data_IF_993316703298
#
_entry.id   IF_993316703298
#
_cell.length_a   1.000
_cell.length_b   1.000
_cell.length_c   1.000
_cell.angle_alpha   90.00
_cell.angle_beta   90.00
_cell.angle_gamma   90.00
#
_symmetry.space_group_name_H-M   'P 1'
#
loop_
_entity.id
_entity.type
_entity.pdbx_description
1 polymer ?
#
# COMPACT_ATOMS: atom_id res chain seq x y z
N UNK A 1 -15.39 -12.64 23.20
CA UNK A 1 -16.17 -12.36 21.69
C UNK A 1 -15.66 -13.11 20.89
N UNK A 2 -16.67 -13.52 20.29
CA UNK A 2 -16.03 -14.35 18.90
C UNK A 2 -15.38 -13.77 17.68
N UNK A 3 -14.13 -14.10 17.85
CA UNK A 3 -13.32 -13.52 16.19
C UNK A 3 -14.12 -13.57 15.18
N UNK A 4 -14.17 -12.35 14.53
CA UNK A 4 -14.72 -12.14 13.12
C UNK A 4 -13.60 -12.53 11.82
N UNK A 5 -13.96 -13.67 11.36
CA UNK A 5 -13.51 -14.30 10.27
C UNK A 5 -13.50 -13.65 8.76
N UNK A 6 -13.12 -13.76 7.81
CA UNK A 6 -13.29 -12.92 6.41
C UNK A 6 -13.95 -14.45 5.69
N UNK A 7 -13.75 -15.72 6.14
CA UNK A 7 -14.31 -16.44 4.98
C UNK A 7 -14.95 -17.42 6.00
N UNK A 8 -16.05 -17.72 5.53
CA UNK A 8 -17.67 -18.18 6.25
C UNK A 8 -16.89 -19.82 6.52
N UNK A 9 -18.12 -20.10 7.21
CA UNK A 9 -17.87 -22.08 7.32
C UNK A 9 -18.37 -22.72 5.87
N UNK A 10 -18.77 -21.99 4.83
CA UNK A 10 -18.82 -22.80 3.63
C UNK A 10 -17.74 -22.69 2.70
N UNK A 11 -16.48 -22.18 3.42
CA UNK A 11 -14.50 -21.48 2.73
C UNK A 11 -15.67 -20.64 1.23
N UNK A 12 -16.54 -19.86 1.70
CA UNK A 12 -16.34 -18.30 1.20
C UNK A 12 -16.00 -17.30 1.20
N UNK A 13 -16.25 -16.06 0.48
CA UNK A 13 -16.12 -14.86 0.47
C UNK A 13 -17.51 -14.30 0.58
N UNK A 14 -17.32 -13.48 0.89
CA UNK A 14 -18.60 -12.02 0.72
C UNK A 14 -17.91 -10.95 -0.11
N UNK A 15 -17.87 -10.53 -1.60
CA UNK A 15 -17.22 -9.60 -2.20
C UNK A 15 -17.84 -8.43 -1.62
N UNK A 16 -17.27 -7.28 -1.49
CA UNK A 16 -17.47 -5.89 -0.98
C UNK A 16 -16.88 -5.09 0.04
N UNK A 17 -17.11 -4.38 0.07
CA UNK A 17 -17.13 -3.03 1.22
C UNK A 17 -16.67 -4.01 2.00
N UNK A 18 -16.38 -3.79 3.59
CA UNK A 18 -16.24 -4.09 4.76
C UNK A 18 -16.33 -3.12 5.87
N UNK A 19 -17.21 -2.72 6.48
CA UNK A 19 -17.87 -1.47 7.20
C UNK A 19 -17.41 -2.15 8.89
N UNK A 20 -17.09 -3.26 9.01
CA UNK A 20 -17.29 -4.32 10.20
C UNK A 20 -15.57 -4.59 10.26
N UNK A 21 -14.45 -4.40 11.20
CA UNK A 21 -13.03 -4.98 11.16
C UNK A 21 -13.17 -6.22 11.22
N UNK A 22 -11.88 -7.00 10.80
CA UNK A 22 -12.07 -8.29 10.36
C UNK A 22 -10.54 -8.29 11.36
N UNK A 23 -10.99 -9.39 12.12
CA UNK A 23 -10.15 -9.85 13.40
C UNK A 23 -9.17 -11.00 12.28
N UNK A 24 -9.35 -11.70 11.64
CA UNK A 24 -8.29 -12.88 11.49
C UNK A 24 -9.09 -13.28 9.69
N UNK A 25 -7.82 -12.53 8.75
CA UNK A 25 -7.73 -13.46 7.34
C UNK A 25 -7.88 -14.75 7.49
N UNK A 26 -8.72 -16.13 7.67
CA UNK A 26 -8.75 -17.60 7.76
C UNK A 26 -8.32 -17.74 6.62
N UNK A 27 -7.61 -17.78 5.43
CA UNK A 27 -7.39 -17.74 4.00
C UNK A 27 -7.04 -19.38 3.74
N UNK A 28 -6.68 -20.48 5.47
CA UNK A 28 -6.86 -21.47 4.57
C UNK A 28 -7.91 -22.47 4.73
N UNK A 29 -9.46 -21.45 5.26
CA UNK A 29 -10.67 -22.27 5.74
C UNK A 29 -10.71 -22.45 3.76
N UNK A 30 -10.48 -20.90 3.07
CA UNK A 30 -11.26 -20.53 1.57
C UNK A 30 -11.14 -22.31 0.92
N UNK A 31 -12.47 -22.18 0.02
CA UNK A 31 -12.37 -23.41 -0.98
C UNK A 31 -11.37 -23.05 -2.25
N UNK A 32 -10.13 -22.97 -2.11
CA UNK A 32 -9.18 -22.51 -3.41
C UNK A 32 -9.59 -23.80 -3.93
N UNK A 33 -10.29 -23.47 -5.86
CA UNK A 33 -9.90 -24.37 -6.64
C UNK A 33 -8.76 -24.61 -7.89
N UNK A 34 -8.62 -25.24 -8.49
CA UNK A 34 -7.87 -25.21 -9.59
C UNK A 34 -9.31 -24.35 -10.93
N UNK A 35 -8.49 -24.28 -12.09
CA UNK A 35 -9.93 -23.66 -13.10
C UNK A 35 -10.75 -25.27 -13.73
N UNK A 36 -10.31 -25.94 -12.69
CA UNK A 36 -11.44 -27.08 -13.39
C UNK A 36 -12.05 -28.42 -12.15
N UNK A 37 -12.12 -26.82 -11.60
CA UNK A 37 -13.02 -27.18 -10.12
C UNK A 37 -12.50 -28.37 -9.21
N UNK A 38 -11.12 -28.57 -9.28
CA UNK A 38 -10.70 -29.83 -8.46
C UNK A 38 -10.07 -28.68 -6.97
N UNK A 39 -10.50 -29.03 -5.83
CA UNK A 39 -10.12 -28.78 -4.42
C UNK A 39 -8.65 -28.36 -5.07
N UNK A 40 -7.62 -27.60 -4.32
CA UNK A 40 -6.49 -27.46 -3.74
C UNK A 40 -6.47 -28.28 -2.75
N UNK A 41 -4.85 -28.67 -2.21
CA UNK A 41 -4.80 -29.21 -0.66
C UNK A 41 -4.10 -27.80 -0.03
N UNK A 42 -3.93 -28.07 1.16
CA UNK A 42 -4.03 -27.13 2.55
C UNK A 42 -2.33 -25.91 2.32
N UNK A 43 -1.40 -27.21 1.49
CA UNK A 43 0.04 -26.89 1.52
C UNK A 43 -0.37 -26.01 -0.13
N UNK A 44 -1.22 -26.04 -0.96
CA UNK A 44 -1.17 -25.55 -2.22
C UNK A 44 -1.73 -24.35 -1.80
N UNK A 45 -2.94 -23.69 -1.52
CA UNK A 45 -3.06 -23.16 -0.46
C UNK A 45 -2.30 -21.79 0.47
N UNK A 46 -1.35 -22.67 1.41
CA UNK A 46 -0.22 -21.69 1.90
C UNK A 46 0.41 -21.22 1.17
N UNK A 47 1.35 -22.02 -0.06
CA UNK A 47 1.86 -21.46 -1.25
C UNK A 47 1.62 -20.16 -2.18
N UNK A 48 0.27 -20.12 -2.47
CA UNK A 48 -0.53 -19.01 -3.22
C UNK A 48 -0.88 -17.91 -2.44
N UNK A 49 -0.86 -17.93 -0.81
CA UNK A 49 -1.35 -16.74 -0.59
C UNK A 49 -0.35 -16.00 -0.44
N UNK A 50 -0.69 -14.74 -0.68
CA UNK A 50 0.42 -13.84 -1.46
C UNK A 50 0.28 -12.55 -0.12
N UNK A 51 1.25 -11.78 0.83
CA UNK A 51 0.74 -10.87 1.20
C UNK A 51 1.80 -9.23 1.35
N UNK A 52 1.13 -8.23 1.39
CA UNK A 52 1.82 -7.19 1.51
C UNK A 52 1.40 -5.97 2.09
N UNK A 53 2.58 -5.96 3.00
CA UNK A 53 2.60 -4.16 3.85
C UNK A 53 3.20 -3.05 3.40
N UNK A 54 2.58 -1.97 2.92
CA UNK A 54 3.24 -0.60 2.83
C UNK A 54 2.76 0.17 3.89
N UNK A 55 3.84 1.45 4.37
CA UNK A 55 3.60 2.13 4.85
C UNK A 55 4.61 3.69 4.07
N UNK A 56 3.73 4.82 3.97
CA UNK A 56 4.24 6.07 3.79
C UNK A 56 4.35 6.98 5.12
N UNK A 57 5.23 8.07 4.90
CA UNK A 57 5.44 9.14 5.42
C UNK A 57 5.82 10.74 4.60
N UNK A 58 5.18 11.45 4.33
CA UNK A 58 5.22 12.77 3.54
C UNK A 58 5.46 13.71 4.60
N UNK A 59 6.65 14.14 4.79
CA UNK A 59 7.01 15.41 5.67
C UNK A 59 7.14 16.81 4.51
N UNK A 60 7.76 17.59 5.35
CA UNK A 60 7.80 19.33 4.71
C UNK A 60 8.17 18.89 3.21
N UNK A 61 9.00 17.95 2.95
CA UNK A 61 10.52 18.52 2.21
C UNK A 61 11.06 16.64 1.40
N UNK A 62 10.40 15.73 1.84
CA UNK A 62 10.81 14.37 1.92
C UNK A 62 9.62 13.55 1.83
N UNK A 63 9.86 12.24 1.06
CA UNK A 63 8.62 11.09 1.17
C UNK A 63 9.65 10.41 1.85
N UNK A 64 9.23 8.95 2.62
CA UNK A 64 9.02 7.87 3.06
C UNK A 64 8.37 6.79 2.66
N UNK A 65 8.86 5.59 2.13
CA UNK A 65 7.86 4.66 1.62
C UNK A 65 8.85 3.49 2.39
N UNK A 66 7.98 2.25 3.01
CA UNK A 66 8.42 1.05 3.49
C UNK A 66 7.56 -0.32 2.82
N UNK A 67 8.30 -1.02 2.41
CA UNK A 67 6.97 -2.53 1.82
C UNK A 67 7.83 -3.62 2.57
N UNK A 68 6.76 -4.51 3.17
CA UNK A 68 7.18 -5.78 3.41
C UNK A 68 6.43 -6.65 2.51
N UNK A 69 6.77 -7.52 1.84
CA UNK A 69 5.97 -8.67 1.07
C UNK A 69 6.18 -10.22 1.19
N UNK A 70 5.57 -10.84 1.41
CA UNK A 70 5.63 -12.30 1.73
C UNK A 70 5.18 -13.32 0.66
N UNK A 71 5.72 -13.59 -0.54
CA UNK A 71 5.30 -14.50 -1.85
C UNK A 71 5.38 -16.09 -1.36
N UNK A 72 5.38 -16.47 -0.02
CA UNK A 72 5.86 -17.56 0.66
C UNK A 72 7.28 -18.05 -0.25
N UNK A 73 7.49 -17.73 -1.70
CA UNK A 73 8.63 -18.52 -2.54
C UNK A 73 9.76 -17.57 -2.56
N UNK A 74 9.38 -15.80 -2.18
CA UNK A 74 10.26 -14.62 -1.96
C UNK A 74 9.47 -13.89 -0.98
N UNK A 75 10.82 -13.24 -0.29
CA UNK A 75 10.16 -12.71 0.97
C UNK A 75 10.99 -11.53 0.58
N UNK A 76 10.45 -10.32 0.39
CA UNK A 76 11.11 -8.41 0.14
C UNK A 76 11.19 -7.90 1.22
N UNK A 77 12.19 -6.78 2.12
CA UNK A 77 11.59 -5.99 2.44
C UNK A 77 12.74 -4.85 1.86
N UNK A 78 12.40 -4.01 1.59
CA UNK A 78 12.60 -2.54 0.83
C UNK A 78 11.92 -0.97 1.40
N UNK A 79 12.94 -0.22 1.82
CA UNK A 79 12.59 1.46 1.97
C UNK A 79 13.63 2.31 1.23
N UNK A 80 12.61 3.68 1.33
CA UNK A 80 13.39 4.62 0.79
C UNK A 80 12.97 6.12 1.26
N UNK A 81 13.83 6.90 1.21
CA UNK A 81 13.76 8.46 0.87
C UNK A 81 13.75 9.33 -0.04
N UNK A 82 13.19 9.90 -0.38
CA UNK A 82 13.44 10.98 -1.34
C UNK A 82 13.20 11.90 -0.33
N UNK A 83 14.44 13.00 -0.66
CA UNK A 83 14.53 14.34 -0.48
C UNK A 83 14.48 15.56 -1.31
N UNK A 84 13.33 16.32 -0.77
CA UNK A 84 13.15 17.34 -2.37
C UNK A 84 14.25 17.97 -2.52
N UNK A 85 14.97 18.94 -1.08
CA UNK A 85 16.01 19.79 -1.47
C UNK A 85 17.07 19.72 -2.19
N UNK A 86 17.50 18.21 -1.90
CA UNK A 86 18.95 17.59 -2.43
C UNK A 86 18.28 17.00 -3.74
N UNK A 87 17.06 16.77 -3.94
CA UNK A 87 17.15 15.85 -5.38
C UNK A 87 17.57 13.89 -5.14
N UNK A 88 17.72 14.00 -3.76
CA UNK A 88 18.29 12.68 -3.78
C UNK A 88 17.26 11.59 -3.42
N UNK A 89 17.48 10.55 -3.92
CA UNK A 89 17.11 8.81 -3.40
C UNK A 89 17.78 8.11 -2.63
N UNK A 90 17.33 7.99 -1.58
CA UNK A 90 18.44 7.07 -0.73
C UNK A 90 17.57 5.88 -0.60
N UNK A 91 17.61 4.60 -1.06
CA UNK A 91 17.22 3.18 -0.68
C UNK A 91 18.01 2.08 -0.82
N UNK A 92 17.16 1.15 0.13
CA UNK A 92 17.29 -0.27 0.52
C UNK A 92 16.51 -1.04 0.10
N UNK A 93 17.54 -2.52 -0.73
CA UNK A 93 16.25 -3.81 -1.21
C UNK A 93 16.79 -4.77 -0.71
N UNK A 94 16.04 -5.34 0.17
CA UNK A 94 16.56 -7.17 0.92
C UNK A 94 15.49 -7.93 -0.03
N UNK A 95 15.99 -9.03 -0.29
CA UNK A 95 15.22 -10.56 -0.65
C UNK A 95 16.05 -11.15 0.20
N UNK A 96 14.90 -12.41 0.45
CA UNK A 96 15.51 -13.77 0.79
C UNK A 96 14.33 -14.64 0.39
N UNK A 97 15.04 -15.98 0.27
CA UNK A 97 14.18 -17.43 -0.69
C UNK A 97 13.28 -17.88 0.33
N UNK A 98 12.15 -18.28 -0.06
CA UNK A 98 11.61 -18.88 0.82
C UNK A 98 10.57 -18.51 2.00
N UNK A 99 10.46 -16.48 1.34
CA UNK A 99 10.32 -16.15 2.55
C UNK A 99 10.63 -15.59 4.00
N UNK A 100 12.10 -16.60 4.37
CA UNK A 100 12.97 -16.74 5.36
C UNK A 100 12.93 -15.68 6.21
N UNK A 101 13.11 -14.96 6.94
CA UNK A 101 12.69 -14.07 8.34
C UNK A 101 11.88 -13.14 7.73
N UNK A 102 10.98 -13.28 6.92
CA UNK A 102 9.46 -12.71 6.71
C UNK A 102 8.72 -13.29 7.14
N UNK A 103 7.72 -12.10 7.92
CA UNK A 103 6.37 -12.62 8.64
C UNK A 103 5.35 -10.93 8.57
N UNK A 104 4.42 -11.73 8.07
CA UNK A 104 2.99 -10.72 8.14
C UNK A 104 1.77 -11.42 8.51
N UNK A 105 1.50 -11.22 9.58
CA UNK A 105 0.63 -11.76 10.50
C UNK A 105 -1.02 -11.70 9.50
N UNK A 106 -1.91 -12.67 9.46
CA UNK A 106 -2.69 -12.33 8.83
C UNK A 106 -4.07 -11.79 9.37
N UNK A 107 -3.60 -11.01 10.46
CA UNK A 107 -4.64 -10.19 11.36
C UNK A 107 -4.62 -8.58 10.71
N UNK A 108 -5.47 -8.18 9.77
CA UNK A 108 -5.31 -6.97 9.25
C UNK A 108 -5.60 -5.67 10.14
N UNK A 109 -6.01 -5.63 11.18
CA UNK A 109 -6.56 -4.73 12.25
C UNK A 109 -4.98 -4.32 13.11
N UNK A 110 -4.87 -5.96 13.67
CA UNK A 110 -3.98 -6.14 15.05
C UNK A 110 -2.67 -7.11 14.76
N UNK A 111 -2.22 -7.01 13.17
CA UNK A 111 -1.30 -8.32 12.57
C UNK A 111 0.13 -7.03 12.78
N UNK A 112 1.59 -8.00 13.33
CA UNK A 112 2.54 -7.26 12.89
C UNK A 112 3.06 -7.95 11.95
N UNK A 113 3.95 -6.71 11.16
CA UNK A 113 4.55 -7.54 9.96
C UNK A 113 5.94 -6.96 10.30
N UNK A 114 6.98 -7.94 9.75
CA UNK A 114 8.69 -7.81 10.07
C UNK A 114 9.50 -8.61 8.72
N UNK A 115 10.40 -7.88 8.70
CA UNK A 115 11.27 -8.50 7.69
C UNK A 115 12.86 -8.52 8.57
N UNK A 116 13.70 -9.76 8.72
CA UNK A 116 15.13 -9.46 9.53
C UNK A 116 16.05 -10.52 8.40
N UNK A 117 16.89 -9.99 8.02
CA UNK A 117 18.36 -9.88 7.42
C UNK A 117 19.86 -9.65 8.35
N UNK A 118 20.39 -10.74 8.86
CA UNK A 118 21.59 -9.82 9.63
C UNK A 118 21.02 -8.96 10.51
N UNK A 119 22.04 -7.55 10.24
CA UNK A 119 21.87 -6.57 11.01
C UNK A 119 20.70 -6.05 10.51
N UNK A 120 19.86 -6.24 9.15
CA UNK A 120 18.77 -5.34 9.23
C UNK A 120 17.55 -6.05 9.90
N UNK A 121 17.03 -4.98 10.20
CA UNK A 121 15.04 -5.13 10.61
C UNK A 121 14.17 -4.35 10.42
N UNK A 122 12.77 -4.42 9.79
CA UNK A 122 12.20 -3.77 9.56
C UNK A 122 10.89 -4.41 10.32
N UNK A 123 10.26 -3.39 10.85
CA UNK A 123 8.86 -3.75 11.69
C UNK A 123 7.88 -3.22 11.40
N UNK A 124 6.42 -3.22 11.28
CA UNK A 124 5.71 -2.62 11.67
C UNK A 124 4.70 -3.05 12.79
N UNK A 125 3.99 -2.58 13.90
CA UNK A 125 3.53 -3.03 15.37
C UNK A 125 2.51 -2.52 15.25
N UNK A 126 1.49 -3.19 15.21
CA UNK A 126 0.03 -2.45 15.83
C UNK A 126 -0.04 -1.90 17.29
N UNK A 127 -0.66 -0.99 17.55
CA UNK A 127 -1.07 -0.55 18.84
C UNK A 127 -2.84 -0.01 18.73
N UNK A 128 -3.44 0.41 19.59
CA UNK A 128 -4.72 0.80 19.77
C UNK A 128 -5.10 2.28 18.83
N UNK A 129 -5.22 2.34 17.52
CA UNK A 129 -5.79 3.30 16.80
C UNK A 129 -4.34 3.81 16.35
N UNK A 130 -3.47 3.12 15.69
CA UNK A 130 -2.60 2.86 14.62
C UNK A 130 -1.12 1.97 14.84
N UNK A 131 -0.47 2.34 14.42
CA UNK A 131 1.16 1.56 13.50
C UNK A 131 2.03 2.29 13.91
N UNK A 132 3.25 1.75 14.35
CA UNK A 132 5.08 1.87 14.69
C UNK A 132 5.17 1.42 13.93
N UNK A 133 6.15 2.15 13.34
CA UNK A 133 7.01 1.94 12.48
C UNK A 133 8.93 1.78 12.76
N UNK A 134 9.35 0.76 12.67
CA UNK A 134 10.90 1.03 13.17
C UNK A 134 11.66 0.02 11.91
N UNK A 135 12.83 0.91 11.89
CA UNK A 135 13.73 0.36 10.69
C UNK A 135 15.29 0.32 11.41
N UNK A 136 16.06 -0.53 11.41
CA UNK A 136 17.38 -0.87 11.63
C UNK A 136 18.00 -1.35 10.71
N UNK A 137 19.31 -0.86 10.42
CA UNK A 137 19.95 -1.13 9.17
C UNK A 137 21.55 -0.59 9.00
N UNK A 138 22.83 -1.31 8.84
CA UNK A 138 24.03 -0.45 8.44
C UNK A 138 24.01 0.83 7.98
N UNK A 139 25.09 1.28 8.04
CA UNK A 139 24.88 3.13 7.90
C UNK A 139 24.03 3.70 8.52
N UNK A 140 24.49 3.48 9.89
CA UNK A 140 23.39 4.74 10.72
C UNK A 140 21.79 4.77 10.65
N UNK A 141 21.66 3.69 9.67
CA UNK A 141 20.18 3.63 9.21
C UNK A 141 18.86 3.62 10.70
N UNK A 142 18.39 4.41 10.92
CA UNK A 142 17.07 4.40 11.98
C UNK A 142 15.99 5.40 11.53
N UNK A 143 14.77 4.40 10.97
CA UNK A 143 13.43 5.43 11.23
C UNK A 143 13.10 4.32 12.55
N UNK A 144 12.10 5.29 13.46
CA UNK A 144 11.26 5.30 14.10
C UNK A 144 9.70 6.61 13.52
N UNK A 145 9.00 5.95 13.10
CA UNK A 145 7.55 6.62 12.88
C UNK A 145 6.70 6.06 13.89
N UNK A 146 5.76 6.67 13.93
CA UNK A 146 4.45 6.54 14.46
C UNK A 146 3.12 6.90 13.73
N UNK A 147 2.33 6.20 13.03
CA UNK A 147 0.92 6.86 12.52
C UNK A 147 -0.34 6.34 13.68
N UNK A 148 -0.83 7.07 14.04
CA UNK A 148 -1.94 7.90 14.75
C UNK A 148 -3.42 7.69 13.54
N UNK A 149 -4.54 7.82 14.53
CA UNK A 149 -6.24 7.83 14.10
C UNK A 149 -6.10 7.09 12.89
N UNK A 150 -5.91 5.71 12.75
CA UNK A 150 -6.35 4.96 12.13
C UNK A 150 -7.89 4.16 12.22
N UNK A 151 -8.67 4.67 12.38
CA UNK A 151 -9.84 4.92 12.88
C UNK A 151 -11.18 4.50 11.87
N UNK A 152 -10.72 4.67 10.85
CA UNK A 152 -11.83 4.76 9.38
C UNK A 152 -10.94 4.11 8.43
N UNK A 153 -10.34 2.80 8.47
CA UNK A 153 -9.39 2.66 7.27
C UNK A 153 -10.73 2.00 6.00
N UNK A 154 -10.49 2.08 4.56
CA UNK A 154 -11.14 1.34 3.80
C UNK A 154 -11.03 -0.32 3.94
N UNK A 155 -11.92 -0.94 3.70
CA UNK A 155 -11.73 -2.39 3.96
C UNK A 155 -12.63 -3.00 2.88
N UNK A 156 -12.05 -3.95 2.08
CA UNK A 156 -12.39 -4.54 1.23
C UNK A 156 -12.44 -5.73 0.79
N UNK A 157 -13.20 -7.11 0.07
CA UNK A 157 -12.70 -7.91 -0.48
C UNK A 157 -13.38 -8.10 -1.52
N UNK A 158 -12.61 -8.71 -2.24
CA UNK A 158 -13.31 -8.65 -4.27
C UNK A 158 -12.36 -9.77 -4.48
N UNK A 159 -13.22 -11.06 -5.63
CA UNK A 159 -12.89 -11.85 -6.61
C UNK A 159 -11.52 -11.09 -6.98
N UNK A 160 -10.50 -12.10 -7.53
CA UNK A 160 -9.13 -11.75 -8.29
C UNK A 160 -9.53 -13.33 -9.21
N UNK A 161 -9.74 -12.46 -10.35
CA UNK A 161 -9.47 -13.86 -11.49
C UNK A 161 -10.62 -14.85 -11.27
N UNK A 162 -9.96 -16.02 -11.79
CA UNK A 162 -11.53 -17.13 -11.59
C UNK A 162 -12.10 -17.65 -10.36
N UNK A 163 -10.92 -17.68 -9.70
CA UNK A 163 -10.80 -18.57 -7.99
C UNK A 163 -10.25 -18.06 -7.36
N UNK A 164 -9.26 -16.93 -7.33
CA UNK A 164 -9.35 -16.24 -6.18
C UNK A 164 -9.70 -14.73 -5.89
N UNK A 165 -9.17 -14.19 -4.91
CA UNK A 165 -9.61 -12.87 -4.04
C UNK A 165 -8.44 -12.49 -3.60
N UNK A 166 -8.73 -11.36 -3.16
CA UNK A 166 -7.77 -9.98 -2.50
C UNK A 166 -8.50 -9.67 -1.60
N UNK A 167 -8.04 -9.41 -0.13
CA UNK A 167 -8.26 -8.26 0.68
C UNK A 167 -7.43 -7.27 0.97
N UNK A 168 -7.84 -5.81 0.64
CA UNK A 168 -7.26 -4.75 1.23
C UNK A 168 -7.85 -3.87 2.43
N UNK A 169 -6.68 -3.95 3.08
CA UNK A 169 -7.48 -2.49 4.19
C UNK A 169 -6.37 -1.42 4.09
N UNK A 170 -6.85 -0.24 3.56
CA UNK A 170 -6.24 1.02 3.97
C UNK A 170 -6.64 2.50 4.35
N UNK A 171 -5.45 3.01 4.29
CA UNK A 171 -6.02 4.24 5.64
C UNK A 171 -4.81 5.05 5.15
N UNK A 172 -5.12 6.67 4.84
CA UNK A 172 -4.26 7.32 4.18
C UNK A 172 -4.23 8.82 4.81
N UNK A 173 -3.59 9.60 4.95
CA UNK A 173 -4.05 11.61 5.71
C UNK A 173 -3.93 11.25 6.99
N UNK A 174 -3.01 9.96 7.52
CA UNK A 174 -2.63 9.61 8.98
C UNK A 174 -1.46 10.91 9.97
N UNK A 175 -2.00 11.38 10.49
CA UNK A 175 -0.67 12.06 11.28
C UNK A 175 0.80 10.84 11.90
N UNK A 176 1.70 11.53 11.91
CA UNK A 176 2.39 10.68 11.89
C UNK A 176 3.90 11.30 12.71
N UNK A 177 4.37 10.91 13.57
CA UNK A 177 5.10 11.62 14.47
C UNK A 177 6.87 10.42 14.28
N UNK A 178 7.80 11.44 14.79
CA UNK A 178 9.10 10.32 14.66
C UNK A 178 9.97 10.96 13.73
N UNK A 179 11.08 10.27 13.50
CA UNK A 179 12.48 10.45 12.44
C UNK A 179 12.75 9.53 12.06
N UNK A 180 13.47 9.74 11.08
CA UNK A 180 14.34 8.56 10.20
C UNK A 180 16.10 9.55 10.53
N UNK A 181 16.34 8.43 10.20
CA UNK A 181 18.31 8.92 10.24
C UNK A 181 19.21 7.76 9.29
N UNK A 182 19.98 8.53 8.75
CA UNK A 182 20.72 7.86 7.88
C UNK A 182 21.92 8.49 8.10
N UNK A 183 22.92 7.63 8.39
CA UNK A 183 23.70 8.01 8.85
C UNK A 183 24.09 9.66 9.77
N UNK A 184 24.69 10.62 9.18
CA UNK A 184 24.56 11.53 10.28
C UNK A 184 23.07 12.85 9.85
N UNK A 185 22.49 12.44 8.55
CA UNK A 185 21.38 13.32 8.68
C UNK A 185 19.88 12.73 8.92
N UNK A 186 18.97 13.46 9.65
CA UNK A 186 17.91 13.61 10.47
C UNK A 186 16.75 14.41 9.59
N UNK A 187 15.69 13.65 9.38
CA UNK A 187 14.66 14.19 8.65
C UNK A 187 13.56 14.00 10.18
N UNK A 188 12.92 14.88 10.39
CA UNK A 188 11.67 14.83 11.24
C UNK A 188 10.45 14.96 11.00
N UNK A 189 9.32 14.66 11.70
CA UNK A 189 8.34 14.37 11.23
C UNK A 189 7.41 16.29 11.71
N UNK A 190 6.96 16.36 11.71
CA UNK A 190 6.03 17.65 11.60
C UNK A 190 4.70 17.66 12.01
N UNK A 191 3.71 19.23 12.69
CA UNK A 191 2.76 18.61 12.63
C UNK A 191 1.78 18.90 11.13
N UNK A 192 2.72 19.43 10.06
CA UNK A 192 2.25 18.86 8.70
C UNK A 192 2.01 17.33 8.16
N UNK A 193 3.37 16.42 8.96
CA UNK A 193 3.65 15.23 8.10
C UNK A 193 2.42 14.13 8.63
N UNK A 194 2.14 13.90 7.00
CA UNK A 194 0.99 12.71 7.40
C UNK A 194 1.11 11.39 6.48
N UNK A 195 1.10 9.74 6.42
CA UNK A 195 1.08 8.96 5.93
C UNK A 195 0.19 8.04 5.45
N UNK A 196 0.35 7.06 4.94
CA UNK A 196 -0.58 5.82 4.51
C UNK A 196 -0.32 4.67 5.36
N UNK A 197 -1.45 4.03 5.01
CA UNK A 197 -1.07 2.28 5.13
C UNK A 197 -1.41 1.69 4.00
N UNK A 198 -1.11 0.64 3.65
CA UNK A 198 -1.65 -0.44 2.50
C UNK A 198 -1.32 -1.54 3.33
N UNK A 199 -2.61 -2.51 3.40
CA UNK A 199 -2.20 -3.78 3.96
C UNK A 199 -3.24 -4.78 2.81
N UNK A 200 -2.73 -5.64 1.78
CA UNK A 200 -2.95 -6.39 0.94
C UNK A 200 -2.64 -7.46 1.53
N UNK A 201 -3.69 -8.95 0.85
CA UNK A 201 -3.30 -10.40 1.27
C UNK A 201 -4.42 -10.45 -0.13
N UNK A 202 -3.81 -12.31 -0.40
CA UNK A 202 -5.19 -13.37 -0.79
C UNK A 202 -4.49 -14.07 -2.11
N UNK A 203 -5.56 -14.60 -2.80
CA UNK A 203 -4.97 -15.70 -3.60
C UNK A 203 -5.22 -14.68 -5.20
N UNK A 204 -4.32 -14.27 -4.68
CA UNK A 204 -4.19 -13.08 -6.45
C UNK A 204 -3.98 -13.75 -7.68
N UNK A 205 -4.38 -13.08 -8.53
CA UNK A 205 -3.97 -13.36 -10.01
C UNK A 205 -2.55 -13.69 -10.26
N UNK A 206 -2.09 -14.88 -11.06
CA UNK A 206 -1.01 -15.20 -11.34
C UNK A 206 0.03 -14.04 -12.24
N UNK A 207 -0.62 -13.27 -13.15
CA UNK A 207 0.18 -12.24 -13.17
C UNK A 207 -1.30 -11.60 -14.06
N UNK A 208 -0.42 -10.01 -13.13
CA UNK A 208 -1.18 -8.71 -12.90
C UNK A 208 -0.31 -7.46 -13.21
N UNK A 209 -1.16 -6.15 -13.55
CA UNK A 209 -0.46 -5.27 -13.64
C UNK A 209 -1.81 -4.26 -13.38
N UNK A 210 -0.92 -3.20 -12.76
CA UNK A 210 -1.62 -2.07 -12.31
C UNK A 210 -0.41 -0.57 -12.11
N UNK A 211 -2.19 0.53 -12.16
CA UNK A 211 -1.58 1.66 -11.79
C UNK A 211 -1.89 2.15 -10.06
N UNK A 212 -1.42 3.22 -9.96
CA UNK A 212 -1.48 3.37 -8.18
C UNK A 212 -1.04 4.63 -7.99
N UNK A 213 -2.06 5.60 -6.85
CA UNK A 213 -1.95 6.84 -6.51
C UNK A 213 -1.79 6.49 -5.44
N UNK A 214 -1.01 7.24 -4.35
CA UNK A 214 -1.13 7.72 -2.48
C UNK A 214 -0.83 8.75 -2.28
N UNK A 215 -1.51 9.64 -1.50
CA UNK A 215 -0.96 11.12 -1.12
C UNK A 215 -1.25 10.79 0.00
N UNK A 216 -0.49 12.00 0.87
CA UNK A 216 -1.14 11.84 2.34
C UNK A 216 -0.48 13.30 2.80
N UNK A 217 -1.37 14.18 2.79
CA UNK A 217 -0.37 15.43 2.96
C UNK A 217 -1.71 16.00 3.83
N UNK A 218 -1.31 17.78 4.17
CA UNK A 218 -2.17 18.41 5.11
C UNK A 218 -2.62 19.88 3.97
N UNK A 219 -3.90 19.99 4.05
CA UNK A 219 -4.43 21.14 3.10
C UNK A 219 -4.01 22.56 3.94
N UNK A 220 -4.12 23.79 3.12
CA UNK A 220 -3.56 25.10 4.02
C UNK A 220 -4.68 25.35 5.32
N UNK A 221 -5.89 24.39 4.99
CA UNK A 221 -6.94 25.30 6.04
C UNK A 221 -6.53 24.20 7.51
N UNK A 222 -5.48 23.44 7.29
CA UNK A 222 -5.05 22.62 8.66
C UNK A 222 -5.90 21.15 8.54
N UNK A 223 -6.90 21.01 7.57
CA UNK A 223 -7.36 19.39 7.48
C UNK A 223 -6.23 18.67 6.83
N UNK A 224 -6.69 17.19 7.01
CA UNK A 224 -5.61 16.58 6.58
C UNK A 224 -6.46 15.76 5.80
N UNK A 225 -5.40 15.14 4.12
CA UNK A 225 -6.18 14.60 3.23
C UNK A 225 -5.08 13.18 2.81
N UNK A 226 -5.63 12.42 2.76
CA UNK A 226 -5.61 11.24 2.00
C UNK A 226 -6.37 11.07 0.84
N UNK A 227 -5.21 9.80 0.37
CA UNK A 227 -5.75 9.26 -1.33
C UNK A 227 -5.42 8.01 -1.57
N UNK A 228 -6.31 7.17 -1.77
CA UNK A 228 -5.25 6.04 -2.74
C UNK A 228 -6.33 5.74 -3.55
N UNK A 229 -5.75 5.22 -5.07
CA UNK A 229 -6.36 5.07 -5.89
C UNK A 229 -5.47 3.88 -6.70
N UNK A 230 -6.24 3.12 -7.78
CA UNK A 230 -5.71 2.07 -8.03
C UNK A 230 -6.38 1.37 -9.29
N UNK A 231 -5.71 0.84 -10.29
CA UNK A 231 -6.42 0.73 -11.71
C UNK A 231 -5.61 -0.83 -12.13
N UNK A 232 -6.52 -1.78 -11.96
CA UNK A 232 -5.90 -3.22 -13.01
C UNK A 232 -6.11 -3.94 -11.55
N UNK A 233 -5.36 -4.13 -10.59
CA UNK A 233 -5.06 -5.19 -9.51
C UNK A 233 -6.59 -5.46 -8.92
N UNK A 234 -7.35 -5.07 -8.26
CA UNK A 234 -8.46 -5.36 -7.89
C UNK A 234 -9.83 -5.26 -8.24
N UNK A 235 -9.86 -5.08 -9.85
CA UNK A 235 -11.16 -4.68 -10.35
C UNK A 235 -11.74 -5.60 -11.43
N UNK A 236 -12.23 -6.55 -10.47
CA UNK A 236 -13.34 -7.24 -10.90
C UNK A 236 -15.02 -7.12 -10.25
N UNK A 237 -15.24 -5.44 -10.89
CA UNK A 237 -16.76 -4.86 -10.89
C UNK A 237 -16.35 -3.75 -9.12
N UNK A 238 -15.40 -3.95 -8.70
CA UNK A 238 -14.82 -3.57 -6.99
C UNK A 238 -13.46 -2.16 -7.37
N UNK A 239 -13.32 -1.63 -6.29
CA UNK A 239 -12.34 -0.93 -6.71
C UNK A 239 -11.90 -0.55 -5.00
N UNK A 240 -10.24 -0.03 -5.10
CA UNK A 240 -10.17 -0.06 -3.70
C UNK A 240 -9.57 1.38 -3.27
N UNK A 241 -10.68 2.35 -4.43
CA UNK A 241 -10.22 4.00 -4.72
C UNK A 241 -11.34 4.56 -3.27
N UNK A 242 -10.38 5.65 -2.74
CA UNK A 242 -10.87 6.14 -1.36
C UNK A 242 -9.92 7.75 -1.18
N UNK A 243 -10.80 8.34 -0.79
CA UNK A 243 -10.39 9.82 -0.19
C UNK A 243 -10.60 9.63 1.18
N UNK A 244 -9.53 10.24 2.21
CA UNK A 244 -9.72 10.27 3.61
C UNK A 244 -9.49 12.16 3.25
N UNK A 245 -10.61 12.24 4.32
CA UNK A 245 -10.87 14.04 4.55
C UNK A 245 -10.78 13.75 6.21
N UNK A 246 -9.80 14.66 6.98
CA UNK A 246 -9.64 14.60 8.17
C UNK A 246 -10.02 13.14 8.99
N UNK A 247 -9.83 11.92 8.42
CA UNK A 247 -9.96 10.50 8.99
C UNK A 247 -11.06 10.27 8.45
N UNK A 248 -12.08 10.23 7.79
CA UNK A 248 -13.56 9.99 7.23
C UNK A 248 -12.88 9.49 6.25
N UNK A 249 -13.25 8.49 5.70
CA UNK A 249 -13.46 7.36 4.54
C UNK A 249 -14.25 7.48 3.68
N UNK A 250 -14.13 8.32 2.29
CA UNK A 250 -15.14 8.32 1.51
C UNK A 250 -14.80 7.73 0.30
N UNK A 251 -15.82 6.90 -0.34
CA UNK A 251 -15.39 5.61 -1.29
C UNK A 251 -15.32 6.12 -2.80
N UNK A 252 -14.39 5.93 -3.66
CA UNK A 252 -14.10 6.83 -5.18
C UNK A 252 -14.45 5.55 -6.01
N UNK A 253 -15.04 5.95 -7.41
CA UNK A 253 -15.12 5.02 -8.78
C UNK A 253 -14.38 4.79 -8.78
N UNK A 254 -14.30 3.72 -10.19
CA UNK A 254 -12.95 3.73 -10.83
C UNK A 254 -11.78 4.73 -11.33
N UNK A 255 -10.83 4.44 -11.43
CA UNK A 255 -9.60 5.28 -11.54
C UNK A 255 -9.22 5.14 -12.66
N UNK A 256 -9.01 6.19 -13.95
CA UNK A 256 -8.02 5.93 -14.92
C UNK A 256 -6.75 6.93 -14.63
N UNK A 257 -5.87 6.24 -15.22
CA UNK A 257 -4.28 6.86 -15.62
C UNK A 257 -4.24 7.11 -16.66
N UNK A 258 -3.60 8.39 -17.05
CA UNK A 258 -2.90 9.01 -18.49
C UNK A 258 -1.40 8.99 -18.11
N UNK A 259 -0.57 8.20 -19.19
CA UNK A 259 0.84 8.76 -18.64
C UNK A 259 1.44 7.66 -19.79
N UNK A 260 2.59 8.58 -20.59
CA UNK A 260 3.53 8.01 -21.48
C UNK A 260 4.24 7.19 -20.23
N UNK A 261 4.43 5.50 -21.05
CA UNK A 261 5.76 4.63 -19.69
C UNK A 261 6.70 4.94 -20.56
N UNK A 262 6.91 5.39 -21.46
CA UNK A 262 8.26 5.46 -22.58
C UNK A 262 8.88 6.87 -22.86
N UNK A 263 7.98 7.80 -21.62
CA UNK A 263 8.54 8.82 -21.53
C UNK A 263 9.10 9.55 -20.05
N UNK A 264 9.82 8.70 -19.59
CA UNK A 264 9.91 8.96 -18.03
C UNK A 264 10.27 10.57 -17.64
N UNK A 265 9.51 10.91 -16.86
CA UNK A 265 9.26 12.35 -16.11
C UNK A 265 8.17 13.24 -16.88
N UNK A 266 7.36 12.42 -17.66
CA UNK A 266 5.90 13.44 -18.19
C UNK A 266 4.91 13.26 -17.30
N UNK A 267 4.50 14.06 -17.05
CA UNK A 267 3.22 13.80 -16.20
C UNK A 267 1.86 13.25 -16.44
N UNK A 268 1.78 12.57 -14.93
CA UNK A 268 0.76 11.77 -15.36
C UNK A 268 -0.89 12.63 -15.01
N UNK A 269 -1.87 12.25 -15.41
CA UNK A 269 -3.29 12.49 -15.46
C UNK A 269 -4.03 11.39 -14.93
N UNK A 270 -4.68 11.87 -13.85
CA UNK A 270 -5.80 10.89 -13.34
C UNK A 270 -7.20 11.37 -12.69
N UNK A 271 -8.45 10.42 -13.07
CA UNK A 271 -9.53 11.13 -13.12
C UNK A 271 -10.31 9.89 -12.48
N UNK A 272 -11.50 10.06 -11.83
CA UNK A 272 -12.23 8.96 -11.52
C UNK A 272 -13.68 9.03 -12.60
N UNK A 273 -14.11 8.10 -12.79
CA UNK A 273 -15.41 7.54 -13.31
C UNK A 273 -16.52 8.49 -12.77
N UNK A 274 -16.64 8.69 -11.28
CA UNK A 274 -17.50 9.39 -10.38
C UNK A 274 -17.12 10.82 -10.65
N UNK A 275 -16.08 11.51 -11.38
CA UNK A 275 -15.77 12.94 -11.81
C UNK A 275 -14.81 13.58 -10.52
N UNK A 276 -15.06 12.69 -9.25
CA UNK A 276 -14.90 13.55 -7.98
C UNK A 276 -12.86 13.65 -8.02
N UNK A 277 -12.34 12.63 -9.00
CA UNK A 277 -11.06 13.08 -8.72
C UNK A 277 -10.12 13.81 -10.10
N UNK A 278 -9.71 14.91 -10.08
CA UNK A 278 -8.84 15.23 -11.47
C UNK A 278 -7.86 15.97 -10.83
N UNK A 279 -6.52 15.12 -11.18
CA UNK A 279 -5.07 15.38 -10.42
C UNK A 279 -4.21 15.22 -11.60
N UNK A 280 -3.43 16.26 -11.44
CA UNK A 280 -2.08 15.75 -12.48
C UNK A 280 -0.82 15.61 -11.35
N UNK A 281 -0.21 14.71 -11.43
CA UNK A 281 1.11 14.27 -11.10
C UNK A 281 2.59 14.90 -12.02
N UNK A 282 3.22 15.42 -11.02
CA UNK A 282 4.59 15.80 -11.79
C UNK A 282 5.71 14.88 -10.97
N UNK A 283 6.45 13.95 -11.60
CA UNK A 283 7.50 13.12 -11.42
C UNK A 283 8.66 13.80 -10.90
N UNK A 284 9.02 13.65 -9.59
CA UNK A 284 10.68 14.17 -9.07
C UNK A 284 11.69 13.30 -9.41
N UNK A 285 11.37 12.05 -9.25
CA UNK A 285 12.15 10.47 -8.89
C UNK A 285 11.72 9.39 -8.68
N UNK A 286 12.32 8.45 -9.12
CA UNK A 286 11.33 6.95 -9.22
C UNK A 286 12.27 5.77 -9.07
N UNK A 287 11.52 5.22 -7.65
CA UNK A 287 12.44 3.76 -7.61
C UNK A 287 12.04 2.71 -8.39
N UNK A 288 12.95 2.04 -9.45
CA UNK A 288 13.04 1.00 -10.09
C UNK A 288 13.94 -0.04 -10.03
N UNK A 289 12.72 -0.88 -10.18
CA UNK A 289 12.82 -2.55 -10.22
C UNK A 289 12.77 -3.72 -11.20
N UNK A 290 13.66 -4.30 -11.65
CA UNK A 290 13.37 -5.40 -12.78
C UNK A 290 13.93 -6.75 -12.37
N UNK A 291 13.29 -7.27 -12.41
CA UNK A 291 13.30 -8.80 -11.49
C UNK A 291 12.07 -9.54 -12.73
N UNK A 292 13.39 -10.74 -13.51
CA UNK A 292 12.78 -11.78 -14.52
C UNK A 292 13.54 -12.99 -14.36
N UNK A 293 12.80 -13.54 -13.56
CA UNK A 293 13.41 -15.13 -13.11
C UNK A 293 12.27 -16.21 -13.19
N UNK A 294 12.21 -16.76 -14.39
CA UNK A 294 11.53 -17.67 -15.14
C UNK A 294 10.13 -17.77 -14.64
N UNK A 295 9.90 -18.03 -13.19
CA UNK A 295 8.67 -18.41 -12.58
C UNK A 295 7.78 -16.72 -12.11
N UNK A 296 9.08 -16.08 -11.80
CA UNK A 296 8.89 -15.00 -11.05
C UNK A 296 9.09 -13.42 -12.14
N UNK A 297 8.63 -12.46 -12.40
CA UNK A 297 8.63 -11.25 -13.00
C UNK A 297 7.63 -9.99 -12.27
N UNK A 298 8.87 -8.64 -11.97
CA UNK A 298 8.07 -7.52 -11.81
C UNK A 298 9.16 -6.66 -12.14
N UNK A 299 7.68 -5.98 -12.46
CA UNK A 299 8.54 -4.49 -13.43
C UNK A 299 8.43 -3.40 -12.71
N UNK A 300 8.73 -2.87 -11.82
CA UNK A 300 7.92 -1.93 -11.05
C UNK A 300 8.89 -0.61 -10.99
N UNK A 301 7.81 0.21 -11.03
CA UNK A 301 8.46 1.66 -11.11
C UNK A 301 7.10 2.52 -10.13
N UNK A 302 8.06 2.96 -8.67
CA UNK A 302 7.33 3.78 -8.21
C UNK A 302 7.94 5.37 -8.10
N UNK A 303 7.58 6.19 -8.64
CA UNK A 303 7.52 7.64 -8.76
C UNK A 303 7.22 8.38 -7.32
N UNK A 304 7.83 9.09 -6.78
CA UNK A 304 7.95 10.40 -5.92
C UNK A 304 7.71 11.45 -6.82
N UNK A 305 6.64 12.33 -6.21
CA UNK A 305 6.63 13.61 -7.00
C UNK A 305 5.32 14.26 -6.44
N UNK A 306 4.49 15.31 -7.56
CA UNK A 306 3.88 16.57 -6.74
C UNK A 306 2.50 16.47 -7.28
N UNK A 307 1.73 16.52 -6.08
CA UNK A 307 0.20 16.18 -7.19
C UNK A 307 -0.46 17.96 -7.04
N UNK A 308 -0.87 18.00 -8.03
CA UNK A 308 -2.06 19.46 -8.14
C UNK A 308 -3.07 19.03 -8.93
N UNK A 309 -4.34 20.02 -8.61
CA UNK A 309 -5.65 19.59 -9.54
C UNK A 309 -7.02 19.65 -8.46
N UNK A 310 -8.08 19.11 -8.16
CA UNK A 310 -9.35 18.71 -7.63
C UNK A 310 -9.69 17.65 -7.09
N UNK A 311 -10.15 17.75 -5.88
CA UNK A 311 -10.88 17.09 -5.22
C UNK A 311 -12.57 16.69 -5.28
N UNK A 312 -13.81 16.26 -5.05
CA UNK A 312 -14.63 16.48 -4.56
C UNK A 312 -15.44 15.22 -3.49
N UNK A 313 -15.38 16.00 -2.74
CA UNK A 313 -16.09 14.99 -1.51
C UNK A 313 -17.34 15.07 -1.29
N UNK A 314 -17.96 13.54 -0.80
CA UNK A 314 -19.22 13.16 -0.86
C UNK A 314 -20.18 13.92 -0.74
N UNK A 315 -20.14 15.39 -0.03
CA UNK A 315 -20.95 16.32 -0.22
C UNK A 315 -21.07 17.13 -1.31
N UNK A 316 -20.24 16.80 -2.54
CA UNK A 316 -20.17 18.08 -3.52
C UNK A 316 -18.73 19.30 -3.11
N UNK A 317 -18.56 19.20 -2.58
CA UNK A 317 -17.49 20.48 -2.03
C UNK A 317 -16.06 20.22 -2.73
N UNK A 318 -15.65 20.90 -3.26
CA UNK A 318 -14.21 20.81 -4.16
C UNK A 318 -13.09 21.01 -3.46
N UNK A 319 -12.08 20.25 -2.92
CA UNK A 319 -10.77 20.41 -2.17
C UNK A 319 -9.74 20.86 -3.30
N UNK A 320 -9.33 21.82 -2.95
CA UNK A 320 -8.23 22.22 -3.87
C UNK A 320 -6.40 20.91 -3.50
N UNK A 321 -5.99 20.58 -4.39
CA UNK A 321 -4.65 19.94 -4.32
C UNK A 321 -3.89 20.91 -4.65
N UNK A 322 -2.89 21.50 -4.36
CA UNK A 322 -2.04 22.53 -4.51
C UNK A 322 -0.60 21.71 -3.60
N UNK A 323 0.42 21.01 -4.68
CA UNK A 323 1.92 20.90 -4.47
C UNK A 323 2.15 19.83 -3.07
N UNK A 324 1.24 18.91 -3.04
CA UNK A 324 1.00 18.10 -2.05
C UNK A 324 1.65 16.99 -2.45
N UNK A 325 2.92 16.14 -2.06
CA UNK A 325 3.38 15.15 -2.32
C UNK A 325 3.10 13.59 -2.21
N UNK A 326 3.29 12.61 -3.07
CA UNK A 326 2.92 11.52 -2.51
C UNK A 326 3.80 10.41 -3.78
N UNK A 327 2.64 9.41 -4.18
CA UNK A 327 3.64 8.39 -4.62
C UNK A 327 2.45 8.01 -6.46
N UNK A 328 3.18 7.61 -7.64
CA UNK A 328 2.35 7.04 -8.05
C UNK A 328 3.04 5.40 -8.58
N UNK A 329 2.42 4.99 -9.40
CA UNK A 329 2.87 3.63 -9.88
C UNK A 329 2.81 3.07 -11.56
N UNK A 330 3.58 2.41 -11.68
CA UNK A 330 3.37 1.37 -13.08
C UNK A 330 4.41 0.21 -12.87
N UNK A 331 3.45 -0.72 -12.55
CA UNK A 331 3.80 -2.18 -12.04
C UNK A 331 3.20 -3.50 -12.69
N UNK A 332 3.97 -3.95 -13.55
CA UNK A 332 3.41 -5.37 -13.66
C UNK A 332 4.42 -6.42 -12.72
N UNK A 333 3.47 -7.46 -12.53
CA UNK A 333 3.86 -8.45 -11.65
C UNK A 333 3.16 -10.31 -11.89
N UNK A 334 4.28 -10.95 -11.71
CA UNK A 334 4.17 -12.24 -12.12
C UNK A 334 4.93 -13.70 -10.46
N UNK A 335 3.78 -14.04 -9.75
CA UNK A 335 4.39 -14.70 -8.91
C UNK A 335 4.06 -16.08 -8.73
#
# INVERSE_FOLDING_TARGET
MTKIKLIDAKGHISPGVLNQPVDEINYLDYDLRTVMDRPRSGLARRWRFNQFQFVSATGPGWVFGLALVDLKLIGSGFFYLYDFASGQMLERSFMRPLALGTRIEPYPEQGSASFIKGDVSMRILPFVGGRSVSVSAPGGIRVELTLREDNDPLRLVCPAGYNGWVFTRKSAGLPVQGEIRWDDRVWRCDEATRGAIDWSCGFMRRETAWNWASLAGQLPDGRSLGLNLAAGVNETGMTENALWLDGQCQKLGAAQFRFDRYHPGGDWHVTTEDGRVDLHFEPAAARKEKLNAVILASNFRQYVGTFNGTLTDEKGAKVAVQDLRGLVEDHFARW
#
